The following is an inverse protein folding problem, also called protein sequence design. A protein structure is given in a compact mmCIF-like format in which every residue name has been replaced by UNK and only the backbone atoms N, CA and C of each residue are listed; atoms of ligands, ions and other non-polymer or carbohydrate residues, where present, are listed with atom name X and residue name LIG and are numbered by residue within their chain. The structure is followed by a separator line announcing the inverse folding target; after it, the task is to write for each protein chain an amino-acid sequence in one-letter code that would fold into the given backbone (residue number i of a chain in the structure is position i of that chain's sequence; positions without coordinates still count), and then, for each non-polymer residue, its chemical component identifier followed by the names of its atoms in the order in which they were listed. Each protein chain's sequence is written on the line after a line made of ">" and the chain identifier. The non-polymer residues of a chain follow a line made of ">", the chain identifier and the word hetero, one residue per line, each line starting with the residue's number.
data_IF_376012632157
#
_entry.id   IF_376012632157
#
_cell.length_a   1.000
_cell.length_b   1.000
_cell.length_c   1.000
_cell.angle_alpha   90.00
_cell.angle_beta   90.00
_cell.angle_gamma   90.00
#
_symmetry.space_group_name_H-M   'P 1'
#
loop_
_entity.id
_entity.type
_entity.pdbx_description
1 polymer ?
#
# COMPACT_ATOMS: atom_id res chain seq x y z
N UNK A 1 29.07 27.91 -57.22
CA UNK A 1 28.74 27.04 -58.63
C UNK A 1 29.12 26.05 -58.04
N UNK A 2 28.55 24.98 -57.80
CA UNK A 2 27.53 23.86 -57.99
C UNK A 2 28.56 23.13 -59.23
N UNK A 3 28.69 22.05 -58.75
CA UNK A 3 29.25 20.53 -60.23
C UNK A 3 28.24 19.91 -59.90
N UNK A 4 27.64 19.66 -60.83
CA UNK A 4 26.56 18.14 -61.24
C UNK A 4 27.12 17.57 -61.68
N UNK A 5 27.47 16.31 -61.12
CA UNK A 5 27.83 15.02 -62.23
C UNK A 5 26.52 14.49 -62.39
N UNK A 6 25.80 14.35 -63.69
CA UNK A 6 24.69 13.72 -64.21
C UNK A 6 25.10 12.01 -63.82
N UNK A 7 24.37 11.05 -63.42
CA UNK A 7 24.42 9.83 -63.19
C UNK A 7 23.51 9.03 -64.13
N UNK A 8 24.52 8.56 -65.45
CA UNK A 8 23.92 8.02 -66.45
C UNK A 8 23.67 6.52 -65.77
N UNK A 9 22.92 6.02 -65.94
CA UNK A 9 22.55 4.73 -65.33
C UNK A 9 21.26 4.21 -66.24
N UNK A 10 21.37 4.92 -68.10
CA UNK A 10 20.82 4.29 -69.04
C UNK A 10 22.14 4.14 -70.04
N UNK A 11 22.93 4.28 -69.66
CA UNK A 11 24.20 3.61 -71.10
C UNK A 11 24.61 2.42 -70.49
N UNK A 12 24.47 1.36 -69.57
CA UNK A 12 25.15 0.20 -69.06
C UNK A 12 24.47 -0.58 -70.58
N UNK A 13 25.25 -1.17 -71.39
CA UNK A 13 24.78 -2.49 -71.97
C UNK A 13 23.73 -3.40 -71.24
N UNK A 14 22.81 -3.93 -72.14
CA UNK A 14 21.80 -5.12 -71.20
C UNK A 14 23.04 -6.40 -71.64
N UNK A 15 23.37 -6.78 -70.58
CA UNK A 15 24.43 -8.50 -70.74
C UNK A 15 23.67 -8.88 -72.24
N UNK A 16 24.53 -9.48 -72.85
CA UNK A 16 24.10 -9.96 -74.05
C UNK A 16 23.50 -11.36 -73.64
N UNK A 17 21.72 -11.57 -73.55
CA UNK A 17 21.31 -13.09 -73.20
C UNK A 17 22.19 -14.20 -73.84
N UNK A 18 22.53 -15.16 -72.90
CA UNK A 18 22.84 -16.35 -73.51
C UNK A 18 21.89 -16.55 -74.03
N UNK A 19 21.97 -17.36 -76.05
CA UNK A 19 21.17 -17.82 -76.41
C UNK A 19 20.17 -19.15 -75.65
N UNK A 20 18.75 -19.45 -75.61
CA UNK A 20 18.24 -20.26 -75.13
C UNK A 20 18.45 -21.60 -75.67
N UNK A 21 18.94 -22.65 -74.68
CA UNK A 21 19.48 -23.65 -75.06
C UNK A 21 18.26 -24.95 -75.49
N UNK A 22 16.93 -24.69 -75.41
CA UNK A 22 16.12 -25.24 -76.01
C UNK A 22 15.41 -26.33 -75.24
N UNK A 23 15.81 -26.25 -73.44
CA UNK A 23 15.76 -27.26 -73.11
C UNK A 23 15.36 -26.42 -71.31
N UNK A 24 14.17 -25.97 -71.52
CA UNK A 24 13.47 -25.01 -69.70
C UNK A 24 14.07 -26.02 -68.58
N UNK A 25 14.43 -27.35 -68.77
CA UNK A 25 14.93 -28.24 -68.03
C UNK A 25 16.68 -28.29 -67.53
N UNK A 26 16.67 -27.81 -68.19
CA UNK A 26 18.37 -27.99 -67.92
C UNK A 26 19.19 -26.35 -68.29
N UNK A 27 18.52 -25.39 -67.84
CA UNK A 27 18.95 -24.18 -67.57
C UNK A 27 20.43 -23.85 -66.19
N UNK A 28 21.12 -23.32 -66.71
CA UNK A 28 22.33 -23.03 -65.50
C UNK A 28 21.30 -22.42 -64.45
N UNK A 29 21.87 -22.55 -63.34
CA UNK A 29 21.35 -22.10 -62.09
C UNK A 29 21.61 -20.42 -62.68
N UNK A 30 20.67 -19.61 -62.39
CA UNK A 30 21.02 -18.03 -62.96
C UNK A 30 21.63 -17.57 -61.04
N UNK A 31 22.69 -17.34 -61.16
CA UNK A 31 22.82 -16.26 -59.59
C UNK A 31 21.61 -15.28 -59.69
N UNK A 32 21.04 -14.81 -58.80
CA UNK A 32 20.17 -14.12 -58.35
C UNK A 32 21.02 -13.08 -58.44
N UNK A 33 21.34 -11.96 -58.92
CA UNK A 33 21.86 -10.48 -58.11
C UNK A 33 21.16 -10.17 -57.14
N UNK A 34 21.71 -10.33 -56.15
CA UNK A 34 20.98 -10.19 -54.66
C UNK A 34 21.62 -11.11 -53.24
N UNK A 35 22.88 -11.76 -54.19
CA UNK A 35 23.75 -11.94 -52.67
C UNK A 35 24.79 -11.20 -52.20
N UNK A 36 24.34 -9.54 -52.21
CA UNK A 36 25.04 -8.82 -51.11
C UNK A 36 23.98 -8.72 -49.62
N UNK A 37 24.63 -9.31 -48.48
CA UNK A 37 23.75 -9.97 -47.45
C UNK A 37 22.66 -8.90 -47.00
N UNK A 38 21.37 -9.49 -47.18
CA UNK A 38 19.95 -8.61 -47.26
C UNK A 38 19.85 -8.34 -45.55
N UNK A 39 20.40 -7.11 -44.85
CA UNK A 39 20.21 -7.07 -43.54
C UNK A 39 18.58 -7.33 -43.47
N UNK A 40 18.31 -8.87 -43.17
CA UNK A 40 16.87 -8.69 -42.84
C UNK A 40 16.25 -8.20 -41.86
N UNK A 41 15.25 -6.85 -42.15
CA UNK A 41 14.73 -6.49 -41.59
C UNK A 41 13.35 -6.49 -41.19
N UNK A 42 12.66 -6.57 -40.03
CA UNK A 42 11.79 -7.06 -39.20
C UNK A 42 10.49 -6.43 -38.81
N UNK A 43 9.17 -6.55 -38.92
CA UNK A 43 8.54 -5.09 -37.80
C UNK A 43 7.94 -5.93 -36.50
N UNK A 44 8.26 -5.25 -36.01
CA UNK A 44 7.62 -5.14 -34.18
C UNK A 44 6.86 -4.28 -33.92
N UNK A 45 5.19 -5.29 -33.38
CA UNK A 45 4.53 -4.29 -33.16
C UNK A 45 4.34 -5.25 -31.26
N UNK A 46 4.50 -4.23 -30.18
CA UNK A 46 4.46 -4.84 -28.74
C UNK A 46 3.54 -3.69 -28.68
N UNK A 47 2.27 -4.54 -27.35
CA UNK A 47 1.18 -3.69 -27.07
C UNK A 47 1.09 -3.94 -25.51
N UNK A 48 1.57 -3.38 -24.40
CA UNK A 48 2.05 -3.48 -23.19
C UNK A 48 0.54 -3.17 -22.08
N UNK A 49 -0.02 -4.16 -21.31
CA UNK A 49 -1.14 -3.78 -20.52
C UNK A 49 -0.84 -4.93 -19.23
N UNK A 50 -1.81 -4.07 -18.47
CA UNK A 50 -1.81 -4.58 -16.84
C UNK A 50 -2.61 -5.89 -17.25
N UNK A 51 -2.46 -7.30 -16.20
CA UNK A 51 -2.98 -8.72 -16.46
C UNK A 51 -4.65 -8.46 -16.11
N UNK A 52 -5.42 -7.45 -15.88
CA UNK A 52 -6.72 -6.97 -16.30
C UNK A 52 -7.03 -6.51 -18.26
N UNK A 53 -6.10 -6.43 -18.78
CA UNK A 53 -6.13 -5.85 -20.20
C UNK A 53 -5.88 -4.31 -20.47
N UNK A 54 -5.86 -3.54 -19.16
CA UNK A 54 -5.41 -1.76 -19.16
C UNK A 54 -4.22 -1.72 -19.99
N UNK A 55 -4.30 -0.73 -20.60
CA UNK A 55 -2.78 0.29 -21.03
C UNK A 55 -2.29 0.55 -19.86
N UNK A 56 -1.48 0.20 -19.89
CA UNK A 56 0.28 0.69 -18.74
C UNK A 56 -0.05 2.64 -18.74
N UNK A 57 -0.28 2.84 -19.58
CA UNK A 57 -0.26 4.30 -19.93
C UNK A 57 0.52 4.90 -21.26
N UNK A 58 0.70 6.25 -21.47
CA UNK A 58 0.56 7.09 -22.51
C UNK A 58 2.68 6.84 -22.49
N UNK A 59 3.26 7.47 -23.48
CA UNK A 59 4.61 7.71 -23.14
C UNK A 59 5.38 7.42 -21.91
N UNK A 60 5.54 6.18 -21.65
CA UNK A 60 6.59 5.31 -21.02
C UNK A 60 7.44 4.72 -21.90
N UNK A 61 8.67 5.35 -21.52
CA UNK A 61 9.67 4.77 -22.34
C UNK A 61 10.24 3.87 -22.41
N UNK A 62 10.40 2.84 -23.93
CA UNK A 62 10.95 1.77 -24.28
C UNK A 62 12.73 1.52 -24.44
N UNK A 63 13.24 0.80 -24.52
CA UNK A 63 14.20 0.50 -25.16
C UNK A 63 13.76 -0.86 -25.88
N UNK A 64 14.02 -1.23 -27.32
CA UNK A 64 13.94 -2.15 -28.53
C UNK A 64 15.32 -2.12 -28.76
N UNK A 65 16.02 -3.75 -28.25
CA UNK A 65 17.45 -3.68 -28.44
C UNK A 65 17.26 -5.15 -29.37
N UNK A 66 17.39 -4.65 -31.16
CA UNK A 66 17.41 -5.97 -31.91
C UNK A 66 19.14 -6.54 -31.30
N UNK A 67 19.22 -8.10 -32.16
CA UNK A 67 19.89 -8.97 -31.76
C UNK A 67 21.26 -8.55 -32.72
N UNK A 68 20.66 -7.92 -33.86
CA UNK A 68 21.71 -7.28 -34.65
C UNK A 68 21.44 -5.99 -34.69
N UNK A 69 22.62 -4.67 -34.57
CA UNK A 69 22.05 -3.46 -34.58
C UNK A 69 22.17 -2.16 -33.45
N UNK A 70 22.15 -1.14 -32.90
CA UNK A 70 21.91 -0.30 -32.22
C UNK A 70 20.10 -0.04 -31.36
N UNK A 71 20.32 -0.28 -30.14
CA UNK A 71 19.03 0.00 -29.07
C UNK A 71 18.56 0.88 -30.09
N UNK A 72 17.40 0.82 -30.44
CA UNK A 72 16.07 2.14 -30.59
C UNK A 72 15.23 2.38 -29.39
N UNK A 73 15.06 3.47 -29.34
CA UNK A 73 14.32 4.36 -28.03
C UNK A 73 13.14 5.32 -28.41
N UNK A 74 12.42 5.20 -27.66
CA UNK A 74 11.12 6.03 -27.94
C UNK A 74 10.24 5.66 -26.41
N UNK A 75 9.22 6.77 -27.22
CA UNK A 75 7.40 6.16 -26.09
C UNK A 75 6.50 5.68 -26.42
N UNK A 76 5.72 4.96 -25.52
CA UNK A 76 4.64 3.94 -26.31
C UNK A 76 3.56 5.26 -26.54
N UNK A 77 2.75 4.56 -27.03
CA UNK A 77 1.18 5.63 -27.96
C UNK A 77 0.29 5.65 -26.44
N UNK A 78 -0.89 6.20 -26.96
CA UNK A 78 -1.82 6.36 -25.92
C UNK A 78 -2.45 5.24 -25.87
N UNK A 79 -2.29 4.30 -26.50
CA UNK A 79 -2.16 2.54 -26.29
C UNK A 79 -1.42 1.57 -26.21
N UNK A 80 -0.55 2.34 -24.93
CA UNK A 80 0.47 1.54 -24.61
C UNK A 80 1.04 0.54 -25.58
N UNK A 81 1.21 0.90 -26.44
CA UNK A 81 1.64 0.05 -27.85
C UNK A 81 2.95 0.86 -28.53
N UNK A 82 3.74 0.64 -29.10
CA UNK A 82 5.27 0.61 -30.00
C UNK A 82 5.12 -0.02 -31.40
N UNK A 83 5.12 0.67 -32.29
CA UNK A 83 5.68 -0.33 -33.74
C UNK A 83 6.75 0.19 -34.61
N UNK A 84 7.64 -0.32 -34.27
CA UNK A 84 9.01 -0.30 -35.12
C UNK A 84 9.63 -1.24 -36.15
N UNK A 85 10.02 -0.71 -37.05
CA UNK A 85 11.40 -1.33 -37.74
C UNK A 85 12.54 -1.77 -37.35
N UNK A 86 12.78 -2.91 -36.90
CA UNK A 86 14.04 -3.54 -36.50
C UNK A 86 15.16 -4.05 -37.55
N UNK A 87 16.36 -4.34 -37.33
CA UNK A 87 17.15 -4.75 -38.17
C UNK A 87 17.28 -6.58 -37.47
N UNK A 88 17.35 -7.18 -38.45
CA UNK A 88 17.50 -9.12 -38.06
C UNK A 88 16.35 -9.03 -37.32
N UNK A 89 15.97 -10.64 -36.70
CA UNK A 89 14.55 -11.22 -36.28
C UNK A 89 14.31 -10.93 -35.05
N UNK A 90 15.66 -11.52 -34.23
CA UNK A 90 14.99 -11.25 -33.12
C UNK A 90 15.50 -9.61 -31.89
N UNK A 91 14.57 -10.03 -31.11
CA UNK A 91 14.58 -8.74 -30.33
C UNK A 91 14.70 -8.84 -28.73
N UNK A 92 15.27 -7.71 -27.95
CA UNK A 92 14.44 -7.53 -26.83
C UNK A 92 13.57 -6.17 -26.40
N UNK A 93 13.09 -6.16 -25.91
CA UNK A 93 12.42 -4.86 -25.12
C UNK A 93 11.97 -4.69 -23.96
N UNK A 94 12.50 -3.40 -23.50
CA UNK A 94 12.29 -3.18 -21.96
C UNK A 94 11.54 -1.55 -21.75
N UNK A 95 10.74 -1.74 -21.10
CA UNK A 95 9.87 -0.76 -20.49
C UNK A 95 10.77 0.02 -18.99
N UNK A 96 10.72 1.40 -19.74
CA UNK A 96 11.89 2.39 -18.48
C UNK A 96 13.38 1.68 -18.07
N UNK A 97 13.80 1.39 -19.58
CA UNK A 97 15.09 0.64 -18.90
C UNK A 97 16.23 1.44 -18.68
N UNK A 98 16.11 2.76 -19.27
CA UNK A 98 17.12 3.96 -18.76
C UNK A 98 16.79 4.72 -17.19
N UNK A 99 15.66 3.99 -16.91
CA UNK A 99 14.92 4.93 -15.58
C UNK A 99 15.96 3.97 -14.29
N UNK A 100 16.30 5.24 -13.49
CA UNK A 100 16.98 4.51 -12.31
C UNK A 100 15.59 4.55 -11.19
N UNK A 101 14.86 3.30 -11.09
CA UNK A 101 14.04 3.10 -10.46
C UNK A 101 13.80 2.51 -8.96
N UNK A 102 15.20 2.47 -8.37
CA UNK A 102 16.10 1.73 -7.04
C UNK A 102 16.04 3.41 -6.61
N UNK A 103 16.79 4.19 -7.35
CA UNK A 103 17.31 5.46 -6.50
C UNK A 103 15.67 6.31 -6.34
N UNK A 104 14.89 6.20 -7.19
CA UNK A 104 13.26 6.70 -7.18
C UNK A 104 12.74 6.28 -5.68
N UNK A 105 12.50 4.57 -5.83
CA UNK A 105 12.13 4.52 -4.49
C UNK A 105 12.38 4.56 -3.33
N UNK A 106 14.51 4.85 -3.08
CA UNK A 106 15.05 4.84 -1.97
C UNK A 106 14.64 6.58 -1.58
N UNK A 107 14.48 7.38 -2.45
CA UNK A 107 14.09 8.75 -2.26
C UNK A 107 13.13 8.85 -1.55
N UNK A 108 12.09 8.64 -2.71
CA UNK A 108 10.82 8.38 -1.88
C UNK A 108 10.14 7.29 -0.63
N UNK A 109 11.53 6.74 0.09
CA UNK A 109 11.14 6.20 1.08
C UNK A 109 11.79 6.90 2.21
N UNK A 110 12.77 7.68 2.37
CA UNK A 110 13.39 8.60 2.80
C UNK A 110 12.74 10.36 3.07
N UNK A 111 11.51 10.24 1.91
CA UNK A 111 10.42 11.23 2.49
C UNK A 111 9.19 11.03 3.37
N UNK A 112 8.90 10.10 3.13
CA UNK A 112 8.22 8.71 3.39
C UNK A 112 8.47 8.87 5.37
N UNK A 113 9.83 8.46 5.52
CA UNK A 113 10.31 8.76 6.62
C UNK A 113 10.60 9.79 7.61
N UNK A 114 10.42 10.86 6.68
CA UNK A 114 10.87 12.50 7.33
C UNK A 114 9.33 12.84 7.85
N UNK A 115 8.68 12.38 6.80
CA UNK A 115 7.08 12.88 6.77
C UNK A 115 6.13 12.42 8.12
N UNK A 116 6.63 11.08 8.66
CA UNK A 116 6.54 9.90 9.63
C UNK A 116 6.50 10.36 11.19
N UNK A 117 8.44 10.64 11.02
CA UNK A 117 8.88 11.45 12.18
C UNK A 117 8.69 12.54 12.53
N UNK A 118 8.52 13.68 11.14
CA UNK A 118 7.58 15.06 11.88
C UNK A 118 6.27 14.86 12.61
N UNK A 119 5.68 13.74 12.61
CA UNK A 119 4.26 13.39 13.15
C UNK A 119 4.55 12.65 14.21
N UNK A 120 6.10 11.95 15.00
CA UNK A 120 6.19 11.54 15.92
C UNK A 120 6.25 12.85 16.99
N UNK A 121 7.43 13.80 16.09
CA UNK A 121 7.85 14.31 16.65
C UNK A 121 6.56 15.56 17.27
N UNK A 122 5.72 15.59 16.52
CA UNK A 122 4.56 16.38 16.82
C UNK A 122 3.55 16.18 17.73
N UNK A 123 3.39 14.48 17.79
CA UNK A 123 2.58 13.54 19.22
C UNK A 123 3.12 13.45 20.59
N UNK A 124 4.75 13.78 20.36
CA UNK A 124 5.22 13.76 21.28
C UNK A 124 5.45 15.01 22.34
N UNK A 125 5.29 16.18 21.82
CA UNK A 125 5.27 17.03 21.76
C UNK A 125 4.17 17.76 22.69
N UNK A 126 2.87 17.31 21.97
CA UNK A 126 1.23 17.35 22.70
C UNK A 126 1.41 16.35 24.04
N UNK A 127 2.04 14.73 23.61
CA UNK A 127 1.79 14.26 24.89
C UNK A 127 2.95 14.97 25.83
N UNK A 128 3.30 15.55 25.71
CA UNK A 128 4.47 16.21 27.15
C UNK A 128 3.68 17.11 27.74
N UNK A 129 2.94 18.39 26.91
CA UNK A 129 2.03 19.55 26.88
C UNK A 129 1.12 18.67 27.46
N UNK A 130 0.31 17.78 27.72
CA UNK A 130 -0.95 17.38 28.88
C UNK A 130 -0.25 16.45 29.54
N UNK A 131 0.99 16.42 30.12
CA UNK A 131 1.54 15.39 30.70
C UNK A 131 1.58 17.05 32.44
N UNK A 132 1.82 17.98 31.32
CA UNK A 132 2.49 19.03 32.00
C UNK A 132 0.74 19.33 33.07
N UNK A 133 0.52 19.22 32.16
CA UNK A 133 -1.43 19.79 32.28
C UNK A 133 -1.93 18.75 33.24
N UNK A 134 -1.37 17.47 33.31
CA UNK A 134 -1.96 16.40 34.27
C UNK A 134 -1.27 16.41 35.96
N UNK A 135 -0.02 17.04 35.48
CA UNK A 135 1.14 17.46 36.80
C UNK A 135 0.39 18.26 38.05
N UNK A 136 -0.72 19.06 37.25
CA UNK A 136 -0.87 20.36 38.00
C UNK A 136 -2.15 20.12 38.63
N UNK A 137 -2.53 18.85 38.04
CA UNK A 137 -4.15 18.63 38.53
C UNK A 137 -3.93 17.44 39.63
N UNK A 138 -4.77 17.44 40.74
CA UNK A 138 -5.29 16.00 42.09
C UNK A 138 -5.53 15.31 41.33
N UNK A 139 -5.04 14.06 42.01
CA UNK A 139 -5.17 12.47 41.59
C UNK A 139 -6.58 12.03 41.67
N UNK A 140 -7.38 12.79 41.99
CA UNK A 140 -9.02 12.61 41.56
C UNK A 140 -9.89 12.93 39.67
N UNK A 141 -8.88 14.04 40.25
CA UNK A 141 -9.36 14.87 38.65
C UNK A 141 -8.68 14.41 37.80
N UNK A 142 -7.26 13.50 37.72
CA UNK A 142 -6.96 12.72 37.05
C UNK A 142 -7.96 11.75 36.63
N UNK A 143 -7.98 11.00 37.76
CA UNK A 143 -8.77 9.79 37.69
C UNK A 143 -10.34 9.80 36.65
N UNK A 144 -10.74 11.05 37.18
CA UNK A 144 -12.21 11.46 36.05
C UNK A 144 -11.75 11.72 34.91
N UNK A 145 -10.76 12.25 34.73
CA UNK A 145 -10.39 13.01 33.19
C UNK A 145 -9.94 11.98 32.48
N UNK A 146 -8.71 10.70 32.94
CA UNK A 146 -8.53 9.46 31.95
C UNK A 146 -9.64 8.48 31.93
N UNK A 147 -11.23 8.73 32.69
CA UNK A 147 -12.62 8.28 32.22
C UNK A 147 -13.11 8.78 31.13
N UNK A 148 -12.66 10.38 30.98
CA UNK A 148 -13.90 10.89 29.89
C UNK A 148 -12.99 10.95 28.64
N UNK A 149 -11.33 11.01 28.75
CA UNK A 149 -10.50 11.44 27.97
C UNK A 149 -10.04 9.89 26.77
N UNK A 150 -10.57 8.99 27.08
CA UNK A 150 -10.49 8.16 26.67
C UNK A 150 -10.67 7.89 24.93
N UNK A 151 -9.25 7.62 24.15
CA UNK A 151 -9.15 7.14 22.80
C UNK A 151 -9.52 7.41 21.53
N UNK A 152 -8.37 9.05 21.56
CA UNK A 152 -8.50 10.07 19.97
C UNK A 152 -7.06 11.26 20.61
N UNK A 153 -5.96 10.00 19.69
CA UNK A 153 -4.57 10.92 19.60
C UNK A 153 -4.88 11.84 18.75
N UNK A 154 -3.66 13.21 18.59
CA UNK A 154 -3.83 14.39 18.41
C UNK A 154 -4.14 14.61 16.89
N UNK A 155 -3.27 13.55 16.30
CA UNK A 155 -3.14 13.51 15.00
C UNK A 155 -4.54 12.42 14.28
N UNK A 156 -4.59 11.44 15.15
CA UNK A 156 -6.46 10.99 14.36
C UNK A 156 -7.65 11.32 14.59
N UNK A 157 -7.61 12.80 15.60
CA UNK A 157 -8.46 13.16 16.70
C UNK A 157 -8.45 14.43 15.59
N UNK A 158 -7.70 14.71 15.16
CA UNK A 158 -6.57 16.40 14.25
C UNK A 158 -7.69 15.68 12.66
N UNK A 159 -7.08 14.66 12.47
CA UNK A 159 -8.53 14.01 11.20
C UNK A 159 -9.43 13.74 11.18
N UNK A 160 -10.16 14.14 11.66
CA UNK A 160 -11.79 14.12 12.08
C UNK A 160 -12.69 12.51 11.97
N UNK A 161 -11.70 11.47 12.41
CA UNK A 161 -12.00 10.34 12.74
C UNK A 161 -12.99 9.94 13.49
N UNK A 162 -14.16 11.23 13.96
CA UNK A 162 -15.03 11.53 14.78
C UNK A 162 -16.17 10.86 15.08
N UNK A 163 -16.96 9.92 13.88
CA UNK A 163 -17.96 9.40 14.15
C UNK A 163 -17.92 8.38 15.26
N UNK A 164 -18.53 8.78 16.42
CA UNK A 164 -18.26 8.56 17.91
C UNK A 164 -18.25 6.37 17.88
N UNK A 165 -17.39 6.98 19.15
CA UNK A 165 -16.59 5.18 19.30
C UNK A 165 -17.63 4.45 19.63
N UNK A 166 -18.69 3.98 19.76
CA UNK A 166 -20.21 3.65 19.64
C UNK A 166 -20.35 2.75 17.85
N UNK A 167 -19.93 3.70 16.98
CA UNK A 167 -19.78 2.89 15.77
C UNK A 167 -19.04 2.38 15.41
N UNK A 168 -17.68 1.98 15.75
CA UNK A 168 -16.03 1.92 15.45
C UNK A 168 -16.24 0.38 15.92
N UNK A 169 -17.13 0.10 16.80
CA UNK A 169 -17.27 -1.64 16.97
C UNK A 169 -18.38 -2.37 16.42
N UNK A 170 -19.57 -1.29 15.58
CA UNK A 170 -20.09 -1.73 14.23
C UNK A 170 -19.19 -1.61 13.51
N UNK A 171 -18.35 -0.84 13.11
CA UNK A 171 -17.44 -0.26 12.14
C UNK A 171 -16.49 -1.45 12.00
N UNK A 172 -16.01 -2.19 12.75
CA UNK A 172 -15.36 -3.41 12.37
C UNK A 172 -16.11 -4.17 10.72
N UNK A 173 -17.12 -4.32 10.94
CA UNK A 173 -18.12 -4.79 9.85
C UNK A 173 -18.02 -4.65 8.16
N UNK A 174 -18.28 -3.14 8.50
CA UNK A 174 -18.46 -1.77 7.11
C UNK A 174 -16.98 -2.05 6.62
N UNK A 175 -15.80 -2.28 7.08
CA UNK A 175 -14.75 -2.21 6.73
C UNK A 175 -14.56 -3.53 5.40
N UNK A 176 -15.29 -4.41 6.11
CA UNK A 176 -14.98 -5.67 5.47
C UNK A 176 -15.91 -5.65 4.15
N UNK A 177 -17.48 -5.00 4.45
CA UNK A 177 -17.94 -4.85 3.06
C UNK A 177 -17.81 -3.98 2.57
N UNK A 178 -16.93 -3.10 2.66
CA UNK A 178 -16.82 -1.72 2.04
C UNK A 178 -15.44 -1.88 0.78
N UNK A 179 -14.69 -3.25 1.86
CA UNK A 179 -13.65 -3.89 0.42
C UNK A 179 -14.23 -4.40 -0.39
N UNK A 180 -15.28 -5.00 -0.92
CA UNK A 180 -15.67 -6.04 -1.20
C UNK A 180 -15.80 -5.38 -2.71
N UNK A 181 -16.70 -3.76 -2.54
CA UNK A 181 -17.27 -3.39 -3.79
C UNK A 181 -16.21 -2.77 -4.41
N UNK A 182 -15.13 -1.96 -3.81
CA UNK A 182 -14.37 -1.08 -3.92
C UNK A 182 -13.03 -2.29 -4.60
N UNK A 183 -12.88 -3.24 -4.02
CA UNK A 183 -12.15 -5.18 -4.74
C UNK A 183 -12.78 -4.95 -5.81
N UNK A 184 -14.13 -5.46 -5.54
CA UNK A 184 -14.82 -5.86 -7.29
C UNK A 184 -14.59 -4.92 -8.08
N UNK A 185 -14.63 -3.42 -8.05
CA UNK A 185 -14.27 -2.62 -9.30
C UNK A 185 -13.36 -2.42 -9.60
N UNK A 186 -11.98 -2.62 -8.84
CA UNK A 186 -10.73 -3.05 -8.89
C UNK A 186 -10.23 -3.90 -10.10
N UNK A 187 -10.70 -5.26 -9.47
CA UNK A 187 -10.76 -6.64 -10.42
C UNK A 187 -11.74 -6.17 -11.48
N UNK A 188 -12.49 -5.44 -11.80
CA UNK A 188 -13.80 -5.19 -12.87
C UNK A 188 -12.70 -5.26 -14.07
N UNK A 189 -12.97 -6.32 -15.18
CA UNK A 189 -12.59 -6.32 -16.75
C UNK A 189 -12.92 -5.23 -17.60
N UNK A 190 -12.45 -4.98 -18.16
CA UNK A 190 -13.01 -4.38 -19.35
C UNK A 190 -13.08 -4.78 -20.98
N UNK A 191 -14.42 -4.31 -21.19
CA UNK A 191 -14.68 -5.15 -22.14
C UNK A 191 -14.02 -4.66 -23.78
N UNK A 192 -13.97 -5.18 -24.92
CA UNK A 192 -13.39 -4.82 -25.47
C UNK A 192 -13.50 -3.64 -26.04
N UNK A 193 -12.73 -2.71 -26.18
CA UNK A 193 -12.43 -1.16 -26.13
C UNK A 193 -13.53 -0.23 -25.54
N UNK A 194 -13.61 -1.08 -24.37
CA UNK A 194 -14.00 0.18 -23.05
C UNK A 194 -12.74 0.46 -21.93
N UNK A 195 -12.68 1.28 -21.25
CA UNK A 195 -11.67 1.24 -20.59
C UNK A 195 -11.44 0.66 -19.41
N UNK A 196 -10.75 0.86 -18.39
CA UNK A 196 -11.02 0.16 -17.21
C UNK A 196 -11.81 0.96 -16.07
N UNK A 197 -11.65 2.05 -16.18
CA UNK A 197 -11.78 3.58 -15.45
C UNK A 197 -13.79 3.38 -15.62
N UNK A 198 -14.15 2.80 -16.80
CA UNK A 198 -15.86 3.08 -17.16
C UNK A 198 -16.78 1.43 -16.57
N UNK A 199 -15.88 0.48 -16.13
CA UNK A 199 -15.96 -1.00 -15.85
C UNK A 199 -16.01 -0.59 -14.56
N UNK A 200 -15.12 0.02 -13.78
CA UNK A 200 -14.74 0.41 -12.48
C UNK A 200 -16.25 1.38 -11.82
N UNK A 201 -16.59 2.49 -12.93
CA UNK A 201 -17.85 3.05 -12.85
C UNK A 201 -18.43 2.78 -12.77
N UNK A 202 -19.00 1.41 -13.27
CA UNK A 202 -20.25 0.32 -13.18
C UNK A 202 -20.20 -0.09 -11.95
N UNK A 203 -18.81 -0.79 -11.71
CA UNK A 203 -18.81 -1.75 -10.38
C UNK A 203 -18.74 -1.04 -9.25
N UNK A 204 -18.64 0.62 -8.96
CA UNK A 204 -18.67 1.30 -8.14
C UNK A 204 -19.95 2.21 -7.92
N UNK A 205 -20.90 2.18 -7.34
CA UNK A 205 -21.91 3.08 -7.61
C UNK A 205 -21.74 4.46 -6.99
N UNK A 206 -22.33 5.49 -7.30
CA UNK A 206 -22.35 6.63 -6.90
C UNK A 206 -22.61 6.96 -5.40
N UNK A 207 -23.71 5.83 -4.54
CA UNK A 207 -23.39 5.42 -3.50
C UNK A 207 -22.50 5.10 -2.19
N UNK A 208 -22.29 4.06 -3.24
CA UNK A 208 -20.95 3.27 -2.35
C UNK A 208 -19.70 4.34 -2.18
N UNK A 209 -19.49 5.23 -3.42
CA UNK A 209 -18.62 5.96 -3.27
C UNK A 209 -18.66 7.22 -2.16
N UNK A 210 -20.08 7.63 -2.14
CA UNK A 210 -20.59 8.48 -1.13
C UNK A 210 -20.37 8.18 0.37
N UNK A 211 -21.17 6.73 0.49
CA UNK A 211 -20.66 6.09 2.08
C UNK A 211 -18.93 6.08 1.98
N UNK A 212 -18.42 5.81 1.46
CA UNK A 212 -16.48 5.33 1.22
C UNK A 212 -16.02 7.06 1.77
N UNK A 213 -16.19 7.91 1.06
CA UNK A 213 -15.93 9.33 1.00
C UNK A 213 -16.08 10.09 2.06
N UNK A 214 -17.79 9.70 2.63
CA UNK A 214 -17.92 10.13 4.15
C UNK A 214 -17.42 9.68 5.59
N UNK A 215 -17.57 8.31 5.23
CA UNK A 215 -16.71 7.55 6.19
C UNK A 215 -15.06 7.92 6.38
N UNK A 216 -14.48 8.20 5.46
CA UNK A 216 -12.79 8.72 5.19
C UNK A 216 -12.75 10.26 5.99
N UNK A 217 -13.87 10.78 6.17
CA UNK A 217 -13.75 11.99 6.83
C UNK A 217 -14.03 12.96 5.31
N UNK A 218 -13.95 13.11 4.74
CA UNK A 218 -14.29 13.40 3.29
C UNK A 218 -16.27 14.08 2.61
N UNK A 219 -15.91 15.34 2.19
CA UNK A 219 -16.74 15.55 1.83
C UNK A 219 -16.95 14.51 0.43
N UNK A 220 -18.08 13.79 -0.25
CA UNK A 220 -18.29 13.36 -1.36
C UNK A 220 -18.28 13.78 -2.36
N UNK A 221 -18.32 15.39 -2.80
CA UNK A 221 -18.24 16.55 -3.68
C UNK A 221 -16.56 16.68 -4.21
N UNK A 222 -15.73 16.62 -2.68
CA UNK A 222 -14.25 16.98 -3.28
C UNK A 222 -14.03 15.98 -3.62
N UNK A 223 -14.01 14.65 -3.53
CA UNK A 223 -13.40 13.88 -4.09
C UNK A 223 -13.99 12.99 -5.60
N UNK A 224 -13.54 12.70 -6.51
CA UNK A 224 -13.90 12.20 -7.72
C UNK A 224 -13.49 10.49 -7.87
N UNK A 225 -14.63 9.45 -8.33
CA UNK A 225 -14.49 7.91 -8.31
C UNK A 225 -13.20 7.52 -9.08
N UNK A 226 -12.45 8.29 -10.25
CA UNK A 226 -11.03 8.41 -10.60
C UNK A 226 -10.04 8.70 -9.39
N UNK A 227 -9.88 10.10 -8.43
CA UNK A 227 -9.14 10.30 -7.59
C UNK A 227 -9.25 9.16 -6.52
N UNK A 228 -10.33 8.53 -6.36
CA UNK A 228 -10.10 7.21 -5.03
C UNK A 228 -9.71 6.17 -6.02
N UNK A 229 -10.05 5.88 -7.10
CA UNK A 229 -9.21 4.69 -7.53
C UNK A 229 -7.75 4.68 -8.02
N UNK A 230 -6.83 6.13 -8.32
CA UNK A 230 -5.74 6.15 -8.33
C UNK A 230 -5.20 6.57 -6.77
N UNK A 231 -5.48 6.77 -6.02
CA UNK A 231 -5.61 6.95 -4.18
C UNK A 231 -5.39 5.35 -3.89
N UNK A 232 -6.39 4.33 -4.01
CA UNK A 232 -6.49 2.95 -4.25
C UNK A 232 -5.58 2.10 -4.67
N UNK A 233 -5.16 2.59 -6.19
CA UNK A 233 -4.00 1.84 -6.93
C UNK A 233 -3.04 2.12 -6.19
N UNK A 234 -2.45 3.20 -5.67
CA UNK A 234 -1.06 3.93 -5.08
C UNK A 234 -0.80 3.23 -3.63
N UNK A 235 -2.32 2.95 -3.13
CA UNK A 235 -2.31 2.44 -1.77
C UNK A 235 -2.04 0.65 -1.66
N UNK A 236 -2.14 0.00 -2.79
CA UNK A 236 -2.37 -1.62 -3.04
C UNK A 236 -0.77 -1.55 -3.29
N UNK A 237 -0.03 -0.81 -4.25
CA UNK A 237 1.52 -0.56 -4.52
C UNK A 237 1.92 -0.29 -3.25
N UNK A 238 1.84 0.69 -2.35
CA UNK A 238 2.57 0.62 -0.78
C UNK A 238 2.49 -0.30 0.05
N UNK A 239 1.10 -1.34 0.02
CA UNK A 239 0.66 -2.20 1.00
C UNK A 239 1.97 -3.75 0.74
N UNK A 240 1.73 -3.77 -0.64
CA UNK A 240 2.18 -4.94 -1.07
C UNK A 240 4.10 -4.39 -1.05
N UNK A 241 4.37 -4.01 -0.68
CA UNK A 241 5.76 -3.70 -0.74
C UNK A 241 6.25 -3.74 0.95
N UNK A 242 6.82 -4.99 0.88
CA UNK A 242 7.31 -5.13 2.41
C UNK A 242 8.24 -4.77 3.26
N UNK A 243 9.29 -3.56 2.52
CA UNK A 243 9.91 -2.00 3.24
C UNK A 243 9.23 -1.19 4.26
N UNK A 244 8.31 -1.21 2.31
CA UNK A 244 7.04 0.01 3.53
C UNK A 244 6.11 -0.12 4.01
N UNK A 245 5.90 -1.41 4.23
CA UNK A 245 4.73 -1.71 5.31
C UNK A 245 5.17 -2.05 6.30
N UNK A 246 6.66 -2.41 6.58
CA UNK A 246 7.31 -2.84 7.66
C UNK A 246 7.58 -0.70 8.17
N UNK A 247 8.00 -0.08 7.46
CA UNK A 247 8.31 1.36 8.11
C UNK A 247 6.79 1.60 8.62
N UNK A 248 5.70 1.44 8.12
CA UNK A 248 4.39 1.87 8.57
C UNK A 248 3.90 1.11 10.06
N UNK A 249 4.38 -0.04 9.69
CA UNK A 249 4.07 -0.96 11.17
C UNK A 249 5.01 -0.60 12.19
N UNK A 250 6.27 0.01 12.35
CA UNK A 250 7.44 0.61 12.84
C UNK A 250 6.86 2.03 13.11
N UNK A 251 6.30 2.70 12.33
CA UNK A 251 5.55 4.39 12.97
C UNK A 251 4.17 3.98 13.38
N UNK A 252 3.20 3.02 13.59
CA UNK A 252 2.22 2.95 14.01
C UNK A 252 2.59 2.19 15.33
N UNK A 253 3.48 1.38 16.06
CA UNK A 253 4.30 1.64 17.62
C UNK A 253 4.94 2.74 18.03
N UNK A 254 5.51 3.56 17.09
CA UNK A 254 6.07 4.49 17.87
C UNK A 254 5.24 5.56 18.26
N UNK A 255 3.94 5.82 17.27
CA UNK A 255 3.12 6.64 17.35
C UNK A 255 2.09 6.00 18.55
N UNK A 256 1.83 4.83 18.74
CA UNK A 256 1.10 4.43 19.87
C UNK A 256 2.05 4.76 20.96
N UNK A 257 3.50 4.62 21.36
CA UNK A 257 4.44 4.75 22.39
C UNK A 257 4.16 6.69 22.83
N UNK A 258 4.26 7.39 21.76
CA UNK A 258 4.54 8.87 22.07
C UNK A 258 3.18 9.58 22.38
N UNK A 259 1.95 8.63 22.59
CA UNK A 259 1.17 9.21 23.19
C UNK A 259 1.10 9.41 24.60
N UNK A 260 -0.22 10.56 24.96
CA UNK A 260 -0.14 10.39 26.70
C UNK A 260 -1.20 8.73 26.78
N UNK A 261 -1.13 7.96 28.13
CA UNK A 261 -1.54 7.05 28.54
C UNK A 261 -3.22 7.36 28.42
N UNK A 262 -3.64 8.20 28.76
CA UNK A 262 -4.73 9.13 27.92
C UNK A 262 -5.72 8.77 27.11
N UNK A 263 -4.69 8.89 25.97
CA UNK A 263 -5.12 9.08 24.63
C UNK A 263 -4.46 8.14 23.77
N UNK A 264 -4.32 6.69 24.19
CA UNK A 264 -3.66 5.97 23.43
C UNK A 264 -4.81 5.47 22.53
N UNK A 265 -4.41 5.56 21.13
CA UNK A 265 -5.03 5.20 20.00
C UNK A 265 -4.84 3.83 19.35
N UNK A 266 -6.19 3.23 18.78
CA UNK A 266 -5.76 1.54 18.80
C UNK A 266 -5.69 1.25 17.16
N UNK A 267 -4.60 0.45 16.78
CA UNK A 267 -3.80 0.15 15.41
C UNK A 267 -4.51 -1.14 14.93
N UNK A 268 -5.11 -1.16 14.39
CA UNK A 268 -5.14 -2.76 13.75
C UNK A 268 -4.73 -2.48 12.45
N UNK A 269 -4.19 -3.60 11.69
CA UNK A 269 -3.73 -3.77 10.43
C UNK A 269 -4.66 -3.10 8.98
N UNK A 270 -5.96 -3.03 9.54
CA UNK A 270 -6.84 -2.38 8.23
C UNK A 270 -6.76 -0.99 8.51
N UNK A 271 -6.64 -0.49 9.99
CA UNK A 271 -6.21 1.32 10.17
C UNK A 271 -4.94 1.72 9.46
N UNK A 272 -3.93 0.91 9.01
CA UNK A 272 -2.89 1.41 8.40
C UNK A 272 -2.69 1.60 6.87
N UNK A 273 -3.53 0.56 6.48
CA UNK A 273 -4.09 0.82 5.34
C UNK A 273 -4.70 1.97 4.56
N UNK A 274 -6.31 2.04 5.71
CA UNK A 274 -6.63 3.35 5.71
C UNK A 274 -5.87 4.81 5.61
N UNK A 275 -4.93 4.94 6.79
CA UNK A 275 -4.09 6.04 6.55
C UNK A 275 -3.85 6.41 5.34
N UNK A 276 -3.00 5.18 4.67
CA UNK A 276 -2.46 5.44 3.43
C UNK A 276 -3.23 5.70 2.65
N UNK A 277 -4.44 5.42 2.69
CA UNK A 277 -5.74 5.64 1.39
C UNK A 277 -6.04 7.32 1.80
N UNK A 278 -6.14 7.35 3.12
CA UNK A 278 -7.00 8.92 3.03
C UNK A 278 -5.94 10.11 2.92
N UNK A 279 -4.14 9.48 3.41
CA UNK A 279 -3.27 10.82 3.13
C UNK A 279 -3.33 10.94 1.37
N UNK A 280 -3.30 9.50 0.83
CA UNK A 280 -3.04 9.98 -0.57
C UNK A 280 -4.25 10.46 -1.25
N UNK A 281 -5.70 10.51 -0.49
CA UNK A 281 -6.92 11.49 -0.61
C UNK A 281 -6.79 12.67 -0.46
N UNK A 282 -6.12 13.30 0.82
CA UNK A 282 -5.63 14.68 1.02
C UNK A 282 -5.43 15.18 -0.14
N UNK A 283 -3.94 15.01 -0.70
CA UNK A 283 -3.44 15.08 -2.13
C UNK A 283 -3.65 15.32 -3.41
N UNK A 284 -4.62 14.30 -3.57
CA UNK A 284 -5.75 14.38 -4.85
C UNK A 284 -6.66 15.21 -4.75
N UNK A 285 -7.28 15.80 -3.59
CA UNK A 285 -8.31 16.80 -3.39
C UNK A 285 -7.42 18.14 -2.89
N UNK A 286 -5.95 18.43 -3.04
CA UNK A 286 -5.36 19.37 -2.24
C UNK A 286 -6.02 19.98 -0.87
N UNK A 287 -6.19 19.13 -0.42
CA UNK A 287 -6.86 19.16 1.33
C UNK A 287 -8.31 20.06 1.28
N UNK A 288 -8.85 20.22 0.02
CA UNK A 288 -10.31 20.35 0.02
C UNK A 288 -11.11 19.46 0.39
N UNK A 289 -11.95 19.81 1.14
CA UNK A 289 -13.12 18.75 1.66
C UNK A 289 -12.91 17.88 2.61
N UNK A 290 -12.07 17.88 3.32
CA UNK A 290 -11.88 17.78 4.48
C UNK A 290 -12.99 18.14 5.48
N UNK A 291 -14.10 17.56 6.15
CA UNK A 291 -15.21 18.30 7.02
C UNK A 291 -14.47 18.58 8.01
N UNK A 292 -13.84 19.97 8.09
CA UNK A 292 -13.16 20.26 9.29
C UNK A 292 -14.27 20.74 10.13
N UNK A 293 -13.84 19.71 11.57
CA UNK A 293 -14.97 19.67 12.43
C UNK A 293 -13.85 19.49 13.83
N UNK A 294 -13.06 21.08 13.76
CA UNK A 294 -12.25 21.18 14.90
C UNK A 294 -11.79 22.80 14.58
N UNK A 295 -11.45 23.47 15.10
CA UNK A 295 -10.92 24.59 14.98
C UNK A 295 -9.07 24.65 15.07
N UNK A 296 -8.63 23.39 15.35
CA UNK A 296 -7.29 23.32 15.26
C UNK A 296 -6.64 22.54 14.18
N UNK A 297 -5.23 23.59 13.54
CA UNK A 297 -3.68 23.22 13.02
C UNK A 297 -4.09 23.09 11.74
N UNK A 298 -3.96 24.49 10.83
CA UNK A 298 -3.33 24.92 9.52
C UNK A 298 -1.85 23.96 9.36
N UNK A 299 -1.32 23.75 10.74
CA UNK A 299 -0.11 23.16 10.76
C UNK A 299 -0.33 21.85 10.81
N UNK A 300 -0.90 21.23 10.77
CA UNK A 300 -1.20 20.03 10.87
C UNK A 300 -1.57 19.58 9.18
N UNK A 301 -2.31 20.17 8.65
CA UNK A 301 -2.46 20.43 7.20
C UNK A 301 -1.65 20.33 6.59
N UNK A 302 -1.06 20.98 6.82
CA UNK A 302 0.49 21.03 5.88
C UNK A 302 1.87 19.50 6.06
N UNK A 303 1.25 18.81 7.42
CA UNK A 303 2.23 17.58 7.76
C UNK A 303 1.39 16.40 7.04
N UNK A 304 0.16 16.37 6.72
CA UNK A 304 -0.91 15.84 5.89
C UNK A 304 -0.50 15.71 4.93
N UNK A 305 -0.50 17.13 3.98
CA UNK A 305 -0.11 17.32 2.98
C UNK A 305 1.49 16.54 2.48
N UNK A 306 2.22 16.64 3.27
CA UNK A 306 3.34 16.17 3.02
C UNK A 306 3.61 14.51 3.27
N UNK A 307 2.54 13.97 4.25
CA UNK A 307 2.74 12.93 4.50
C UNK A 307 1.93 11.85 3.19
N UNK A 308 0.81 12.99 2.98
CA UNK A 308 0.33 12.08 1.37
C UNK A 308 1.02 12.75 -0.11
N UNK A 309 1.74 13.46 -0.11
CA UNK A 309 2.78 13.74 -1.18
C UNK A 309 3.65 12.31 -1.28
N UNK A 310 4.50 12.04 -0.11
CA UNK A 310 5.41 10.75 0.40
C UNK A 310 5.00 9.93 -0.09
N UNK A 311 3.74 9.69 0.13
CA UNK A 311 3.22 8.27 -0.42
C UNK A 311 2.76 8.32 -1.63
N UNK A 312 2.17 9.28 -2.70
CA UNK A 312 2.13 9.52 -3.71
C UNK A 312 3.15 9.21 -4.54
N UNK A 313 4.34 9.84 -4.45
CA UNK A 313 5.61 9.80 -4.60
C UNK A 313 6.33 8.35 -4.55
N UNK A 314 6.35 7.59 -3.10
CA UNK A 314 6.43 6.19 -2.72
C UNK A 314 5.70 5.10 -4.37
N UNK A 315 4.49 5.69 -4.06
CA UNK A 315 3.23 4.55 -4.58
C UNK A 315 3.55 4.28 -6.34
N UNK A 316 3.67 6.16 -6.68
CA UNK A 316 4.12 5.88 -8.19
C UNK A 316 5.47 5.19 -8.75
N UNK A 317 6.53 5.86 -7.74
CA UNK A 317 7.98 4.71 -7.55
C UNK A 317 7.70 3.48 -7.47
N UNK A 318 7.01 2.99 -6.85
CA UNK A 318 6.74 1.32 -7.01
C UNK A 318 5.98 0.75 -8.24
N UNK A 319 5.23 1.70 -8.57
CA UNK A 319 4.40 1.42 -9.92
C UNK A 319 5.64 1.25 -10.70
N UNK A 320 6.20 2.07 -10.95
CA UNK A 320 7.10 2.45 -12.12
C UNK A 320 8.32 1.12 -12.00
N UNK A 321 8.77 1.07 -10.93
CA UNK A 321 9.59 -0.60 -10.74
C UNK A 321 8.60 -1.47 -11.13
N UNK A 322 7.36 -1.96 -10.62
CA UNK A 322 6.30 -2.92 -11.29
C UNK A 322 6.52 -3.32 -12.79
N UNK A 323 6.18 -1.78 -13.38
CA UNK A 323 6.02 -1.65 -15.07
C UNK A 323 8.06 -2.10 -15.40
N UNK A 324 8.73 -1.56 -15.30
CA UNK A 324 10.05 -1.90 -15.05
C UNK A 324 10.04 -3.45 -15.20
N UNK A 325 9.66 -4.16 -14.08
CA UNK A 325 10.10 -5.36 -14.14
C UNK A 325 9.00 -6.36 -14.83
N UNK A 326 8.02 -6.06 -15.31
CA UNK A 326 7.00 -6.77 -16.12
C UNK A 326 7.32 -6.12 -17.63
N UNK A 327 7.68 -5.15 -17.65
CA UNK A 327 7.34 -4.89 -19.39
C UNK A 327 9.12 -5.32 -20.10
N UNK A 328 9.19 -6.68 -20.01
CA UNK A 328 9.97 -7.06 -21.01
C UNK A 328 9.37 -7.83 -22.38
N UNK A 329 9.48 -7.79 -22.63
CA UNK A 329 9.75 -9.00 -24.28
C UNK A 329 10.56 -9.21 -24.92
N UNK A 330 10.82 -10.18 -25.31
CA UNK A 330 11.85 -11.41 -26.18
C UNK A 330 10.82 -11.78 -27.19
N UNK A 331 11.20 -11.48 -28.53
CA UNK A 331 10.77 -12.62 -29.49
C UNK A 331 11.34 -12.07 -30.31
N UNK A 332 11.07 -12.84 -31.67
CA UNK A 332 11.86 -13.39 -33.10
C UNK A 332 10.76 -13.06 -33.99
N UNK A 333 11.01 -12.33 -35.20
CA UNK A 333 10.47 -12.12 -36.46
C UNK A 333 9.41 -10.88 -36.55
N UNK A 334 8.36 -11.00 -37.64
CA UNK A 334 7.28 -10.08 -38.05
C UNK A 334 6.32 -10.31 -37.21
N UNK A 335 5.24 -9.53 -36.65
CA UNK A 335 3.91 -9.79 -35.77
C UNK A 335 3.52 -8.58 -34.42
N UNK A 336 2.60 -8.58 -34.19
CA UNK A 336 2.14 -7.65 -32.90
C UNK A 336 2.03 -8.79 -31.71
N UNK A 337 2.49 -8.40 -30.24
CA UNK A 337 2.32 -9.09 -29.56
C UNK A 337 2.15 -8.57 -28.17
N UNK A 338 1.26 -9.16 -27.31
CA UNK A 338 0.61 -8.07 -26.16
C UNK A 338 1.35 -8.82 -24.74
N UNK A 339 1.77 -7.79 -23.96
CA UNK A 339 2.73 -7.97 -22.76
C UNK A 339 1.77 -7.74 -21.71
N UNK A 340 2.04 -8.70 -20.95
CA UNK A 340 0.94 -8.38 -19.82
C UNK A 340 2.04 -8.15 -18.07
N UNK A 341 1.63 -7.37 -17.73
CA UNK A 341 2.30 -6.82 -16.27
C UNK A 341 1.08 -7.24 -15.23
N UNK A 342 1.65 -7.69 -14.15
CA UNK A 342 1.03 -8.08 -12.62
C UNK A 342 0.66 -6.82 -12.27
N UNK A 343 -0.55 -6.44 -11.90
CA UNK A 343 -0.99 -5.60 -10.89
C UNK A 343 -0.71 -5.91 -9.66
N UNK A 344 -0.91 -5.10 -8.79
CA UNK A 344 -0.47 -5.31 -6.95
C UNK A 344 -1.60 -6.44 -7.00
N UNK A 345 -1.32 -7.14 -5.63
CA UNK A 345 -2.69 -7.69 -5.24
C UNK A 345 -3.53 -7.02 -4.09
N UNK A 346 -4.57 -7.39 -4.71
CA UNK A 346 -5.70 -6.66 -3.47
C UNK A 346 -5.86 -6.35 -2.01
N UNK A 347 -6.02 -5.57 -1.37
CA UNK A 347 -5.42 -5.47 -0.47
C UNK A 347 -6.74 -6.66 0.76
N UNK A 348 -6.83 -7.88 0.62
CA UNK A 348 -7.97 -8.97 1.53
C UNK A 348 -7.88 -8.42 2.88
N UNK A 349 -9.04 -8.22 3.23
CA UNK A 349 -9.31 -7.82 4.72
C UNK A 349 -9.00 -8.78 5.84
N UNK A 350 -9.06 -10.24 5.06
CA UNK A 350 -8.82 -11.67 6.13
C UNK A 350 -7.95 -12.04 5.99
N UNK A 351 -6.64 -11.53 5.66
CA UNK A 351 -5.06 -11.30 5.96
C UNK A 351 -4.84 -10.13 6.49
N UNK A 352 -5.40 -9.55 6.78
CA UNK A 352 -5.09 -8.51 7.89
C UNK A 352 -5.26 -9.52 9.52
N UNK A 353 -4.70 -10.34 9.62
CA UNK A 353 -4.10 -11.01 10.55
C UNK A 353 -3.34 -10.50 11.46
N UNK A 354 -3.86 -9.39 12.97
CA UNK A 354 -2.47 -8.24 13.62
C UNK A 354 -1.42 -9.26 13.16
N UNK A 355 -0.78 -8.45 12.71
CA UNK A 355 0.72 -8.67 12.37
C UNK A 355 1.13 -9.67 13.45
N UNK A 356 1.41 -10.88 13.04
CA UNK A 356 2.22 -11.95 13.78
C UNK A 356 3.19 -11.85 14.19
N UNK A 357 3.39 -11.73 15.13
CA UNK A 357 4.80 -11.32 16.04
C UNK A 357 5.64 -12.03 15.72
N UNK A 358 5.48 -13.41 15.06
CA UNK A 358 6.35 -14.17 14.69
C UNK A 358 7.56 -13.73 13.57
N UNK A 359 7.31 -12.57 13.15
CA UNK A 359 8.21 -11.82 12.27
C UNK A 359 8.99 -11.29 13.00
N UNK A 360 9.00 -10.47 14.21
CA UNK A 360 9.66 -10.06 15.40
C UNK A 360 10.59 -11.14 16.13
N UNK A 361 11.94 -11.79 15.57
CA UNK A 361 12.77 -12.04 16.14
C UNK A 361 12.80 -11.55 17.60
N UNK A 362 11.95 -12.11 18.19
CA UNK A 362 12.06 -11.63 20.07
C UNK A 362 11.13 -11.84 21.01
N UNK A 363 9.89 -11.66 20.24
CA UNK A 363 8.76 -12.09 21.32
C UNK A 363 8.49 -13.90 21.81
N UNK A 364 8.43 -13.98 23.14
CA UNK A 364 8.19 -15.15 24.30
C UNK A 364 6.74 -15.51 23.48
N UNK A 365 6.99 -17.10 22.87
CA UNK A 365 5.64 -17.91 22.79
C UNK A 365 4.22 -18.01 23.76
N UNK A 366 3.53 -17.14 24.00
CA UNK A 366 2.34 -17.97 24.94
C UNK A 366 1.87 -19.28 24.93
N UNK A 367 1.88 -19.78 25.96
CA UNK A 367 1.46 -21.40 26.47
C UNK A 367 0.24 -20.91 26.47
N UNK A 368 -0.68 -22.27 26.23
CA UNK A 368 -2.04 -21.85 25.64
C UNK A 368 -2.80 -21.57 26.71
N UNK A 369 -2.92 -21.30 28.44
CA UNK A 369 -3.75 -21.28 29.12
C UNK A 369 -3.02 -20.00 30.22
N UNK A 370 -2.12 -19.14 29.69
CA UNK A 370 -1.09 -17.97 30.42
C UNK A 370 -1.67 -17.09 29.85
N UNK A 371 -1.88 -16.03 30.30
CA UNK A 371 -1.53 -14.63 29.80
C UNK A 371 -0.31 -14.49 28.96
N UNK A 372 -0.11 -13.35 28.02
CA UNK A 372 1.61 -13.04 27.71
C UNK A 372 2.28 -12.42 28.98
N UNK A 373 3.38 -13.03 28.81
CA UNK A 373 4.34 -12.32 29.55
C UNK A 373 4.36 -10.93 29.15
N UNK A 374 5.18 -10.34 30.15
CA UNK A 374 5.60 -9.06 30.14
C UNK A 374 6.36 -8.45 28.98
N UNK A 375 5.91 -7.26 28.12
CA UNK A 375 7.04 -7.44 27.28
C UNK A 375 8.15 -6.62 27.79
N UNK A 376 9.19 -7.44 27.47
CA UNK A 376 10.90 -7.57 27.67
C UNK A 376 11.19 -5.50 26.99
N UNK A 377 10.33 -4.93 26.43
CA UNK A 377 10.84 -4.23 26.05
C UNK A 377 10.31 -2.85 26.92
N UNK A 378 9.12 -2.84 28.26
CA UNK A 378 8.43 -2.29 28.71
C UNK A 378 9.26 -2.08 30.31
N UNK A 379 10.74 -2.50 30.51
CA UNK A 379 11.68 -2.87 31.16
C UNK A 379 10.91 -2.89 32.19
N UNK A 380 9.58 -3.47 32.92
CA UNK A 380 9.04 -3.43 34.29
C UNK A 380 7.67 -2.13 34.08
N UNK A 381 7.58 -1.60 33.06
CA UNK A 381 6.82 -0.39 33.72
C UNK A 381 5.59 -1.17 33.40
N UNK A 382 4.06 -0.14 33.40
CA UNK A 382 2.83 -0.62 33.65
C UNK A 382 2.87 -0.59 31.97
N UNK A 383 2.28 -2.01 31.47
CA UNK A 383 1.57 -1.32 30.04
C UNK A 383 0.44 -2.58 29.58
N UNK A 384 -0.23 -2.67 28.64
CA UNK A 384 -1.46 -3.65 28.19
C UNK A 384 -1.08 -4.05 26.86
N UNK A 385 -0.97 -5.71 26.72
CA UNK A 385 -1.05 -6.57 25.86
C UNK A 385 -2.40 -6.51 25.35
N UNK A 386 -2.78 -5.90 24.00
CA UNK A 386 -3.68 -6.76 23.79
C UNK A 386 -3.82 -7.80 22.17
N UNK A 387 -4.73 -9.03 23.25
CA UNK A 387 -4.76 -9.82 22.31
C UNK A 387 -6.07 -10.41 21.30
N UNK A 388 -7.14 -9.61 21.88
CA UNK A 388 -8.22 -9.67 20.51
C UNK A 388 -8.93 -7.90 21.04
N UNK A 389 -8.72 -7.22 19.98
CA UNK A 389 -9.54 -5.69 20.70
C UNK A 389 -11.38 -6.41 20.90
N UNK A 390 -12.13 -5.11 21.10
CA UNK A 390 -13.30 -4.85 21.48
C UNK A 390 -14.01 -5.15 22.21
N UNK A 391 -15.15 -5.51 22.75
CA UNK A 391 -15.89 -5.71 24.38
C UNK A 391 -15.86 -7.31 24.48
N UNK A 392 -15.97 -7.73 22.49
CA UNK A 392 -15.83 -9.69 22.78
C UNK A 392 -14.33 -9.98 23.19
N UNK A 393 -13.38 -8.91 22.84
CA UNK A 393 -11.78 -9.48 23.00
C UNK A 393 -11.57 -9.80 24.12
N UNK A 394 -9.95 -9.38 24.02
CA UNK A 394 -9.42 -10.40 25.40
C UNK A 394 -8.02 -9.20 25.36
N UNK A 395 -7.43 -9.00 26.76
CA UNK A 395 -6.16 -8.21 27.15
C UNK A 395 -5.45 -8.43 28.40
N UNK A 396 -4.52 -8.05 28.39
CA UNK A 396 -3.45 -8.22 29.89
C UNK A 396 -2.90 -7.04 29.98
N UNK A 397 -3.04 -6.52 30.94
CA UNK A 397 -2.45 -5.27 31.71
C UNK A 397 -1.53 -5.72 33.06
N UNK A 398 -0.05 -5.48 32.45
CA UNK A 398 0.41 -5.82 33.38
C UNK A 398 0.85 -4.33 33.92
N UNK A 399 0.98 -4.34 35.64
CA UNK A 399 0.91 -3.20 36.56
C UNK A 399 3.05 -3.23 36.71
N UNK A 400 3.30 -2.01 37.21
CA UNK A 400 4.43 -1.62 37.74
C UNK A 400 5.15 -2.37 39.14
N UNK A 401 4.36 -3.32 39.46
CA UNK A 401 5.10 -4.20 40.85
C UNK A 401 4.77 -5.46 40.85
N UNK A 402 4.59 -5.74 39.17
CA UNK A 402 4.29 -7.25 38.11
C UNK A 402 2.90 -8.13 38.52
N UNK A 403 2.12 -7.17 39.06
CA UNK A 403 0.96 -7.89 38.93
C UNK A 403 0.51 -7.58 37.40
N UNK A 404 -0.74 -8.72 37.39
CA UNK A 404 -1.29 -7.83 35.93
C UNK A 404 -3.09 -8.69 36.46
N UNK A 405 -3.77 -8.02 35.09
CA UNK A 405 -5.17 -8.44 35.00
C UNK A 405 -5.44 -8.70 33.76
N UNK A 406 -6.73 -9.50 33.80
CA UNK A 406 -6.82 -10.22 31.92
C UNK A 406 -7.87 -9.82 32.33
N UNK A 407 -8.33 -8.68 30.94
CA UNK A 407 -9.78 -8.81 30.52
C UNK A 407 -10.33 -10.03 29.71
N UNK A 408 -11.29 -10.61 29.73
CA UNK A 408 -11.52 -11.77 28.86
C UNK A 408 -12.97 -11.43 28.93
N UNK A 409 -13.52 -10.96 27.59
CA UNK A 409 -15.21 -10.04 26.96
C UNK A 409 -16.01 -11.46 26.73
N UNK A 410 -15.49 -12.41 25.81
CA UNK A 410 -16.31 -13.12 25.20
C UNK A 410 -15.61 -14.91 25.17
N UNK A 411 -16.24 -16.24 25.21
CA UNK A 411 -16.01 -17.39 25.27
C UNK A 411 -16.17 -18.11 26.68
N UNK A 412 -15.82 -19.59 26.46
CA UNK A 412 -16.54 -20.18 27.97
C UNK A 412 -15.91 -19.87 29.47
N UNK A 413 -17.04 -20.02 30.38
CA UNK A 413 -17.32 -19.33 31.75
C UNK A 413 -15.93 -19.85 32.41
N UNK A 414 -15.52 -19.66 33.51
CA UNK A 414 -14.68 -19.57 34.02
C UNK A 414 -14.56 -19.94 35.29
N UNK A 415 -14.17 -21.17 36.38
CA UNK A 415 -14.34 -21.56 37.65
C UNK A 415 -16.14 -20.81 37.86
N UNK A 416 -17.28 -20.88 37.07
CA UNK A 416 -18.48 -20.60 37.91
C UNK A 416 -18.57 -19.06 37.30
N UNK A 417 -17.66 -18.34 36.99
CA UNK A 417 -18.47 -17.02 36.45
C UNK A 417 -18.74 -16.64 34.85
N UNK A 418 -19.20 -16.25 34.47
CA UNK A 418 -19.55 -15.76 33.44
C UNK A 418 -18.64 -14.80 32.51
N UNK A 419 -18.52 -14.78 30.79
CA UNK A 419 -17.59 -13.85 30.53
C UNK A 419 -19.03 -12.50 30.00
N UNK A 420 -18.35 -10.36 29.93
CA UNK A 420 -17.38 -10.74 30.30
C UNK A 420 -16.56 -10.50 32.00
N UNK A 421 -15.57 -11.40 32.04
CA UNK A 421 -15.04 -11.28 33.53
C UNK A 421 -13.37 -10.90 33.52
N UNK A 422 -13.06 -10.70 34.71
CA UNK A 422 -11.48 -10.07 34.49
C UNK A 422 -10.81 -11.38 35.72
N UNK A 423 -9.43 -11.68 34.98
CA UNK A 423 -8.56 -11.84 35.80
C UNK A 423 -7.60 -11.59 36.24
N UNK A 424 -7.12 -11.54 37.35
CA UNK A 424 -6.36 -10.91 38.43
C UNK A 424 -5.05 -11.34 39.32
N UNK A 425 -4.16 -11.14 39.04
CA UNK A 425 -3.00 -11.70 40.03
C UNK A 425 -2.83 -10.69 40.86
N UNK A 426 -2.71 -11.30 42.29
CA UNK A 426 -2.18 -10.49 43.73
C UNK A 426 -0.61 -10.60 43.83
N UNK A 427 -0.39 -10.32 44.82
CA UNK A 427 0.64 -10.65 45.60
C UNK A 427 0.68 -11.58 46.87
N UNK A 428 1.41 -12.82 46.80
CA UNK A 428 0.95 -13.17 48.37
C UNK A 428 2.97 -13.39 48.60
N UNK A 429 2.67 -13.68 50.55
CA UNK A 429 3.95 -13.82 50.57
C UNK A 429 3.86 -15.09 51.00
N UNK A 430 4.91 -15.58 50.83
CA UNK A 430 5.57 -17.31 51.27
C UNK A 430 6.35 -17.23 53.11
N UNK A 431 5.63 -18.21 53.11
CA UNK A 431 6.10 -19.43 54.50
C UNK A 431 7.71 -18.31 54.70
N UNK A 432 8.28 -18.04 53.99
CA UNK A 432 9.85 -17.63 54.03
C UNK A 432 10.05 -16.50 53.69
N UNK A 433 8.76 -15.09 53.73
CA UNK A 433 9.19 -13.76 53.56
C UNK A 433 9.29 -13.25 52.05
N UNK A 434 9.31 -14.09 51.08
CA UNK A 434 9.22 -13.74 49.69
C UNK A 434 8.40 -13.73 48.97
N UNK A 435 7.72 -11.95 48.41
CA UNK A 435 6.71 -11.97 47.45
C UNK A 435 6.64 -12.64 46.30
N UNK A 436 5.59 -13.44 45.94
CA UNK A 436 5.29 -13.88 44.41
C UNK A 436 4.19 -13.56 44.02
N UNK A 437 4.12 -13.50 42.87
CA UNK A 437 2.98 -13.08 42.05
C UNK A 437 1.76 -14.49 42.08
N UNK A 438 0.43 -14.29 42.28
CA UNK A 438 0.04 -15.79 42.31
C UNK A 438 -0.73 -15.80 40.75
N UNK A 439 -0.86 -16.90 40.69
CA UNK A 439 -2.00 -17.63 39.76
C UNK A 439 -2.99 -17.13 39.04
N UNK A 440 -3.96 -15.75 39.69
CA UNK A 440 -4.63 -15.06 39.22
C UNK A 440 -5.88 -15.41 39.46
N UNK A 441 -7.14 -15.06 40.50
CA UNK A 441 -8.28 -15.00 40.74
C UNK A 441 -9.51 -14.39 39.61
N UNK A 442 -10.51 -14.90 39.41
CA UNK A 442 -11.54 -14.63 38.01
C UNK A 442 -12.23 -14.02 39.31
N UNK A 443 -12.84 -12.68 38.80
CA UNK A 443 -14.05 -12.05 39.11
C UNK A 443 -14.85 -11.51 38.31
N UNK A 444 -16.38 -11.15 38.21
CA UNK A 444 -16.48 -10.32 37.31
C UNK A 444 -16.08 -9.28 36.87
N UNK A 445 -16.32 -8.77 35.41
CA UNK A 445 -15.53 -7.72 35.31
C UNK A 445 -16.46 -6.62 35.72
N UNK A 446 -15.71 -5.26 36.13
CA UNK A 446 -16.64 -4.38 36.28
C UNK A 446 -16.66 -3.11 35.65
N UNK A 447 -17.79 -2.63 35.21
CA UNK A 447 -18.58 -1.89 34.59
C UNK A 447 -17.11 -0.65 33.13
N UNK A 448 -16.35 -0.91 34.47
CA UNK A 448 -15.06 0.26 33.81
C UNK A 448 -13.94 -0.57 33.01
N UNK A 449 -14.08 -1.96 33.57
CA UNK A 449 -13.06 -2.66 32.96
C UNK A 449 -13.65 -3.47 31.44
N UNK A 450 -14.72 -3.04 31.49
CA UNK A 450 -15.02 -3.78 29.87
C UNK A 450 -14.98 -2.59 28.85
N UNK A 451 -14.42 -2.83 27.93
CA UNK A 451 -14.20 -2.08 26.96
C UNK A 451 -15.57 -1.34 26.33
N UNK A 452 -15.96 -0.52 26.19
CA UNK A 452 -16.97 0.49 25.64
C UNK A 452 -16.71 0.62 24.27
N UNK A 453 -17.77 0.00 23.33
CA UNK A 453 -17.45 -0.23 21.87
C UNK A 453 -17.76 0.63 21.39
#
# INVERSE_FOLDING_TARGET
>A
MSGYVPNNRNERPAPTPAPYNGDFHRQAPRPLEGTAAQSSSCLVGLRFVWDNGECLGANLPYSLTPAAGNPVRGSLDARSSLIQTIQGREYEAQLLADTDVDSDIASARAELQAALDEILAAERAEAARLQAIQDQRSALSNYVHRRLAAGKGFFLGAWGLLKTAKEFSDLVNPFTTFSNALRSAWQARASEGETWLAAYNRQFSAEQHRELVEALGFDPSSITREQLAEAFELACFIYEDGPSKAMLGRFAVDYAKAQNVEEIAEFSGGALFEIVLAALLIVFTGGIGLAARGAASVSYLDKLARLGNAFRRLGAALKRARIRRGGRARGSGTGARTVEVERPRDVLPGTLAPMDGSDIRGSPRKGRNKPPEPLPEAEGRPHSIIERPGRDGQYTTHNGDGTWKQYRGSGQDHGGIPRPNVKEAGKNTTPDGREIIDKGRVRPARPDEIPRG
#
